data_IF_432133458435
#
_entry.id   IF_432133458435
#
_cell.length_a   1.000
_cell.length_b   1.000
_cell.length_c   1.000
_cell.angle_alpha   90.00
_cell.angle_beta   90.00
_cell.angle_gamma   90.00
#
_symmetry.space_group_name_H-M   'P 1'
#
loop_
_entity.id
_entity.type
_entity.pdbx_description
1 polymer ?
#
# COMPACT_ATOMS: atom_id res chain seq x y z
N UNK A 1 9.63 0.97 22.83
CA UNK A 1 9.26 0.76 21.36
C UNK A 1 7.41 0.47 21.13
N UNK A 2 7.41 2.01 20.93
CA UNK A 2 5.62 1.75 20.59
C UNK A 2 4.95 1.46 19.11
N UNK A 3 4.79 0.23 19.19
CA UNK A 3 4.01 -0.49 17.91
C UNK A 3 3.33 0.01 17.55
N UNK A 4 2.52 0.95 16.61
CA UNK A 4 1.82 1.82 16.44
C UNK A 4 1.02 0.53 15.21
N UNK A 5 0.10 -0.21 15.67
CA UNK A 5 -0.43 -1.36 15.26
C UNK A 5 -0.69 -1.10 13.25
N UNK A 6 -0.35 -1.72 12.60
CA UNK A 6 -0.77 -0.99 10.89
C UNK A 6 -2.34 -1.05 10.56
N UNK A 7 -2.59 -0.14 10.34
CA UNK A 7 -4.38 0.19 10.01
C UNK A 7 -4.52 -0.65 9.06
N UNK A 8 -5.46 -1.62 9.01
CA UNK A 8 -6.03 -2.26 7.52
C UNK A 8 -6.43 -1.39 6.66
N UNK A 9 -5.59 -0.36 6.33
CA UNK A 9 -5.62 0.62 5.42
C UNK A 9 -4.86 0.65 4.01
N UNK A 10 -3.95 -0.38 3.81
CA UNK A 10 -2.93 -0.64 2.99
C UNK A 10 -3.74 -1.55 2.22
N UNK A 11 -4.99 -2.75 1.83
CA UNK A 11 -5.40 -3.14 1.48
C UNK A 11 -6.45 -2.13 0.50
N UNK A 12 -6.85 -1.26 1.40
CA UNK A 12 -7.73 -0.04 0.33
C UNK A 12 -6.96 0.79 -0.10
N UNK A 13 -5.70 1.13 0.36
CA UNK A 13 -4.58 1.61 -1.05
C UNK A 13 -4.52 0.82 -2.36
N UNK A 14 -4.11 -0.54 -1.96
CA UNK A 14 -4.05 -1.01 -3.35
C UNK A 14 -5.22 -1.02 -4.31
N UNK A 15 -6.41 -1.82 -3.51
CA UNK A 15 -7.48 -1.51 -4.20
C UNK A 15 -8.17 -0.30 -5.06
N UNK A 16 -7.69 1.26 -3.99
CA UNK A 16 -8.04 2.18 -4.77
C UNK A 16 -6.87 2.59 -6.44
N UNK A 17 -6.06 2.07 -6.13
CA UNK A 17 -4.86 1.86 -6.75
C UNK A 17 -5.50 1.21 -8.31
N UNK A 18 -5.98 -0.32 -8.01
CA UNK A 18 -6.49 -1.17 -9.04
C UNK A 18 -7.67 -0.05 -9.61
N UNK A 19 -8.41 0.62 -8.67
CA UNK A 19 -9.75 1.11 -9.30
C UNK A 19 -9.52 2.17 -10.61
N UNK A 20 -8.18 3.29 -10.00
CA UNK A 20 -7.96 4.00 -10.49
C UNK A 20 -6.79 3.27 -12.09
N UNK A 21 -6.27 2.44 -11.87
CA UNK A 21 -5.51 1.86 -13.18
C UNK A 21 -6.51 1.56 -14.20
N UNK A 22 -7.71 0.41 -13.61
CA UNK A 22 -8.41 0.30 -14.51
C UNK A 22 -9.50 1.18 -15.22
N UNK A 23 -9.91 2.03 -14.26
CA UNK A 23 -10.56 3.37 -14.99
C UNK A 23 -9.89 4.14 -16.37
N UNK A 24 -8.73 4.08 -15.82
CA UNK A 24 -7.65 5.42 -16.42
C UNK A 24 -6.75 4.37 -17.82
N UNK A 25 -6.73 2.96 -17.64
CA UNK A 25 -5.70 2.18 -18.44
C UNK A 25 -6.09 2.57 -20.28
N UNK A 26 -6.98 3.14 -20.63
CA UNK A 26 -7.26 4.01 -22.13
C UNK A 26 -6.57 4.56 -22.43
N UNK A 27 -5.76 5.62 -21.39
CA UNK A 27 -5.44 6.36 -21.86
C UNK A 27 -3.77 6.19 -21.88
N UNK A 28 -3.26 5.16 -21.73
CA UNK A 28 -1.81 4.34 -21.62
C UNK A 28 -1.69 3.21 -22.05
N UNK A 29 -2.81 2.77 -22.67
CA UNK A 29 -2.74 1.30 -23.67
C UNK A 29 -2.24 1.63 -24.45
N UNK A 30 -1.99 2.42 -25.38
CA UNK A 30 -1.20 2.35 -26.85
C UNK A 30 0.61 2.69 -26.08
N UNK A 31 0.80 2.54 -25.08
CA UNK A 31 2.41 2.39 -24.76
C UNK A 31 2.99 1.04 -24.05
N UNK A 32 1.81 0.43 -23.10
CA UNK A 32 1.83 -1.02 -23.28
C UNK A 32 0.71 -2.27 -23.66
N UNK A 33 1.21 -3.27 -23.82
CA UNK A 33 0.50 -4.75 -23.94
C UNK A 33 -0.45 -4.68 -23.15
N UNK A 34 -0.77 -5.53 -23.47
CA UNK A 34 -2.21 -6.57 -22.41
C UNK A 34 -1.45 -7.79 -21.68
N UNK A 35 -0.44 -7.88 -21.95
CA UNK A 35 0.15 -8.65 -20.62
C UNK A 35 0.68 -7.98 -19.46
N UNK A 36 1.48 -6.56 -19.90
CA UNK A 36 1.96 -5.66 -18.87
C UNK A 36 0.33 -5.36 -18.02
N UNK A 37 -0.64 -4.97 -18.47
CA UNK A 37 -1.96 -4.96 -17.75
C UNK A 37 -2.22 -5.87 -17.14
N UNK A 38 -2.11 -7.41 -17.31
CA UNK A 38 -2.09 -8.38 -16.53
C UNK A 38 -1.67 -8.16 -15.50
N UNK A 39 -0.34 -8.34 -15.69
CA UNK A 39 0.81 -8.18 -14.52
C UNK A 39 0.37 -7.14 -13.35
N UNK A 40 0.07 -6.25 -14.10
CA UNK A 40 0.25 -4.83 -12.74
C UNK A 40 -1.18 -5.23 -11.83
N UNK A 41 -2.30 -5.75 -12.53
CA UNK A 41 -3.39 -6.06 -11.82
C UNK A 41 -3.37 -7.23 -10.75
N UNK A 42 -2.18 -8.89 -11.21
CA UNK A 42 -2.31 -9.28 -10.32
C UNK A 42 -1.13 -8.76 -9.30
N UNK A 43 -0.44 -8.42 -9.44
CA UNK A 43 0.62 -7.63 -8.51
C UNK A 43 -0.39 -6.76 -7.65
N UNK A 44 -1.11 -5.80 -7.43
CA UNK A 44 -1.87 -5.25 -7.01
C UNK A 44 -2.77 -5.70 -6.10
N UNK A 45 -3.20 -6.75 -7.03
CA UNK A 45 -4.88 -8.19 -6.77
C UNK A 45 -3.91 -9.03 -5.38
N UNK A 46 -2.44 -9.24 -5.27
CA UNK A 46 -1.57 -10.05 -4.41
C UNK A 46 -1.64 -9.59 -3.34
N UNK A 47 -0.95 -7.99 -3.37
CA UNK A 47 -0.53 -7.17 -2.53
C UNK A 47 -1.62 -6.62 -1.42
N UNK A 48 -2.82 -6.51 -2.06
CA UNK A 48 -4.09 -6.61 -0.98
C UNK A 48 -4.25 -7.69 -0.66
N UNK A 49 -4.30 -8.86 -0.85
CA UNK A 49 -4.49 -10.47 -0.30
C UNK A 49 -3.33 -10.39 0.58
N UNK A 50 -2.58 -10.12 0.78
CA UNK A 50 -1.22 -10.58 1.61
C UNK A 50 -1.54 -9.38 2.76
N UNK A 51 -1.63 -8.14 2.53
CA UNK A 51 -2.09 -7.26 3.67
C UNK A 51 -3.13 -7.93 4.29
N UNK A 52 -4.14 -8.34 3.63
CA UNK A 52 -5.45 -8.60 4.58
C UNK A 52 -5.47 -9.81 4.95
N UNK A 53 -4.54 -10.50 4.76
CA UNK A 53 -4.20 -12.11 5.32
C UNK A 53 -2.82 -12.01 6.58
N UNK A 54 -2.33 -10.26 6.44
CA UNK A 54 -1.40 -10.61 7.35
C UNK A 54 -0.12 -10.91 7.63
N UNK A 55 -0.24 -11.29 6.02
CA UNK A 55 1.48 -11.94 5.40
C UNK A 55 2.03 -10.66 5.07
N UNK A 56 1.99 -9.22 4.55
CA UNK A 56 2.46 -8.40 5.01
C UNK A 56 2.33 -7.80 6.09
N UNK A 57 3.25 -6.48 5.91
CA UNK A 57 3.40 -5.64 7.44
C UNK A 57 4.03 -4.22 6.53
N UNK A 58 2.87 -3.12 7.16
CA UNK A 58 3.59 -1.76 7.02
C UNK A 58 4.11 -1.59 8.15
N UNK A 59 5.14 -0.97 8.43
CA UNK A 59 5.64 -0.28 9.91
C UNK A 59 6.24 1.06 9.43
N UNK A 60 5.53 1.98 10.75
CA UNK A 60 6.06 3.08 10.52
C UNK A 60 7.00 3.13 11.52
N UNK A 61 8.61 3.25 11.28
CA UNK A 61 9.11 3.81 12.92
C UNK A 61 9.66 4.61 13.00
N UNK A 62 9.66 5.31 14.57
CA UNK A 62 10.49 6.67 14.71
C UNK A 62 11.39 6.48 15.56
N UNK A 63 12.66 7.09 15.53
CA UNK A 63 13.66 7.08 16.10
C UNK A 63 13.99 8.28 16.89
N UNK A 64 14.64 8.73 17.75
CA UNK A 64 15.03 9.77 18.23
C UNK A 64 16.43 9.68 19.29
N UNK A 65 17.81 10.36 19.18
CA UNK A 65 18.61 10.24 19.79
C UNK A 65 18.39 10.32 21.54
N UNK A 66 17.84 11.26 21.75
CA UNK A 66 17.77 11.33 23.33
C UNK A 66 16.38 13.18 23.37
N UNK A 67 15.75 12.19 23.67
CA UNK A 67 14.19 12.96 23.39
C UNK A 67 13.82 13.28 24.94
N UNK A 68 13.80 14.40 25.42
CA UNK A 68 13.14 14.57 26.93
C UNK A 68 11.59 14.41 27.16
N UNK A 69 10.85 14.69 25.66
CA UNK A 69 9.57 14.47 25.93
C UNK A 69 8.87 13.25 25.07
N UNK A 70 7.81 12.85 25.61
CA UNK A 70 6.68 12.11 24.99
C UNK A 70 6.69 12.74 23.53
N UNK A 71 6.61 11.37 22.67
CA UNK A 71 6.14 11.32 21.32
C UNK A 71 4.46 11.00 20.85
N UNK A 72 4.00 12.51 21.15
CA UNK A 72 2.69 12.17 19.97
C UNK A 72 2.41 12.24 18.88
N UNK A 73 2.13 10.87 18.81
CA UNK A 73 2.24 10.36 16.74
C UNK A 73 0.58 11.10 16.49
N UNK A 74 0.40 12.11 15.61
CA UNK A 74 -0.70 12.43 14.56
C UNK A 74 -1.62 11.01 14.48
N UNK A 75 -2.62 11.36 14.62
CA UNK A 75 -3.86 10.11 14.82
C UNK A 75 -4.35 10.12 13.37
#
# INVERSE_FOLDING_TARGET
>A
MALSQPRADDDRTLMAWLANFDAHWHEIADRYNERTRRMFRYYLSVCAGAFRARDLQLWQVVYSHRRDGRYDAPR
#
